data_IF_052473935762
#
_entry.id   IF_052473935762
#
_cell.length_a   1.000
_cell.length_b   1.000
_cell.length_c   1.000
_cell.angle_alpha   90.00
_cell.angle_beta   90.00
_cell.angle_gamma   90.00
#
_symmetry.space_group_name_H-M   'P 1'
#
loop_
_entity.id
_entity.type
_entity.pdbx_description
1 polymer ?
#
# COMPACT_ATOMS: atom_id res chain seq x y z
N UNK A 1 3.12 -27.23 -0.65
CA UNK A 1 2.81 -26.10 -1.75
C UNK A 1 4.17 -26.10 -2.22
N UNK A 2 4.92 -25.55 -3.71
CA UNK A 2 5.63 -25.16 -3.95
C UNK A 2 5.72 -23.88 -3.77
N UNK A 3 6.81 -22.92 -3.70
CA UNK A 3 6.93 -21.63 -3.33
C UNK A 3 6.66 -20.91 -4.83
N UNK A 4 7.04 -21.54 -5.95
CA UNK A 4 5.88 -20.77 -6.85
C UNK A 4 4.16 -20.94 -7.12
N UNK A 5 4.09 -21.89 -6.69
CA UNK A 5 2.16 -22.19 -6.20
C UNK A 5 1.88 -21.15 -5.49
N UNK A 6 2.47 -21.27 -4.14
CA UNK A 6 2.26 -19.82 -3.42
C UNK A 6 2.20 -18.92 -3.96
N UNK A 7 3.87 -18.07 -3.94
CA UNK A 7 3.26 -16.62 -5.32
C UNK A 7 2.28 -16.38 -6.30
N UNK A 8 1.51 -17.38 -7.28
CA UNK A 8 0.88 -17.32 -7.96
C UNK A 8 -0.85 -17.15 -7.08
N UNK A 9 -0.88 -17.82 -6.05
CA UNK A 9 -2.35 -17.61 -5.13
C UNK A 9 -1.99 -15.94 -4.65
N UNK A 10 -0.81 -15.66 -4.08
CA UNK A 10 -1.13 -14.12 -3.71
C UNK A 10 -1.09 -13.07 -4.65
N UNK A 11 -0.35 -13.50 -6.02
CA UNK A 11 -0.81 -12.90 -6.99
C UNK A 11 -2.28 -12.44 -7.29
N UNK A 12 -2.60 -13.74 -7.99
CA UNK A 12 -4.18 -13.73 -7.70
C UNK A 12 -5.42 -13.38 -6.58
N UNK A 13 -4.92 -13.79 -5.07
CA UNK A 13 -5.74 -12.85 -4.56
C UNK A 13 -5.71 -11.77 -4.47
N UNK A 14 -4.05 -10.79 -4.34
CA UNK A 14 -4.41 -9.46 -4.42
C UNK A 14 -4.80 -8.76 -5.99
N UNK A 15 -5.04 -9.54 -6.80
CA UNK A 15 -5.92 -9.37 -8.15
C UNK A 15 -6.83 -8.89 -8.37
N UNK A 16 -7.90 -10.20 -7.40
CA UNK A 16 -8.81 -10.86 -7.04
C UNK A 16 -9.67 -8.99 -5.40
N UNK A 17 -8.82 -8.97 -4.88
CA UNK A 17 -9.33 -8.51 -4.25
C UNK A 17 -9.14 -6.71 -4.42
N UNK A 18 -8.37 -6.82 -5.46
CA UNK A 18 -7.93 -5.18 -5.78
C UNK A 18 -9.48 -4.77 -6.88
N UNK A 19 -10.02 -5.82 -7.81
CA UNK A 19 -10.29 -5.61 -8.92
C UNK A 19 -11.97 -5.73 -8.17
N UNK A 20 -12.55 -6.35 -6.89
CA UNK A 20 -13.81 -6.29 -6.10
C UNK A 20 -13.88 -5.19 -5.52
N UNK A 21 -12.54 -4.58 -4.54
CA UNK A 21 -12.63 -3.43 -4.31
C UNK A 21 -12.72 -1.75 -5.48
N UNK A 22 -11.87 -2.25 -6.37
CA UNK A 22 -12.62 -0.77 -7.46
C UNK A 22 -13.68 -1.08 -8.12
N UNK A 23 -14.16 -2.27 -8.12
CA UNK A 23 -15.95 -2.55 -8.69
C UNK A 23 -17.00 -1.84 -7.56
N UNK A 24 -16.69 -1.89 -5.90
CA UNK A 24 -17.22 -1.38 -4.92
C UNK A 24 -17.09 -0.16 -5.24
N UNK A 25 -15.63 0.76 -5.26
CA UNK A 25 -16.08 1.84 -5.08
C UNK A 25 -16.37 2.57 -5.88
N UNK A 26 -16.33 1.84 -7.42
CA UNK A 26 -16.57 2.81 -8.56
C UNK A 26 -18.50 2.76 -7.90
N UNK A 27 -19.44 1.58 -7.54
CA UNK A 27 -20.72 1.88 -7.37
C UNK A 27 -20.82 2.68 -5.98
N UNK A 28 -20.14 2.83 -5.42
CA UNK A 28 -20.27 3.98 -4.12
C UNK A 28 -19.98 5.35 -4.49
N UNK A 29 -18.77 5.45 -5.47
CA UNK A 29 -18.70 6.91 -5.62
C UNK A 29 -20.11 6.74 -7.07
N UNK A 30 -20.61 6.31 -7.12
CA UNK A 30 -21.74 6.62 -8.61
C UNK A 30 -22.68 6.88 -8.08
N UNK A 31 -23.19 6.44 -6.56
CA UNK A 31 -23.93 6.62 -5.70
C UNK A 31 -23.89 7.94 -4.71
N UNK A 32 -22.54 8.42 -4.51
CA UNK A 32 -22.17 9.61 -3.75
C UNK A 32 -22.28 10.97 -4.71
N UNK A 33 -22.18 10.64 -5.88
CA UNK A 33 -21.84 11.72 -6.42
C UNK A 33 -20.20 12.10 -6.64
N UNK A 34 -19.13 11.28 -6.37
CA UNK A 34 -18.12 11.67 -6.10
C UNK A 34 -17.56 11.11 -7.94
N UNK A 35 -18.00 11.99 -8.54
CA UNK A 35 -17.66 11.80 -10.51
C UNK A 35 -17.81 12.88 -10.93
N UNK A 36 -16.51 12.80 -11.83
CA UNK A 36 -16.41 13.89 -13.05
C UNK A 36 -17.91 13.75 -13.77
N UNK A 37 -18.22 14.75 -14.17
CA UNK A 37 -19.24 14.93 -15.24
C UNK A 37 -18.64 15.27 -16.20
N UNK A 38 -19.10 14.83 -17.78
CA UNK A 38 -19.10 15.12 -18.94
C UNK A 38 -18.46 17.15 -19.06
N UNK A 39 -17.71 17.40 -19.76
CA UNK A 39 -17.96 19.06 -19.96
C UNK A 39 -17.68 18.77 -21.54
N UNK A 40 -18.16 20.05 -22.17
CA UNK A 40 -18.15 20.54 -23.59
C UNK A 40 -16.39 20.37 -24.37
N UNK A 41 -15.87 19.86 -23.50
CA UNK A 41 -14.28 19.65 -23.45
C UNK A 41 -13.71 18.45 -23.53
N UNK A 42 -14.61 17.59 -22.82
CA UNK A 42 -14.15 16.08 -22.21
C UNK A 42 -14.69 15.22 -23.68
N UNK A 43 -13.72 13.92 -23.90
CA UNK A 43 -13.80 12.94 -24.68
C UNK A 43 -15.44 11.95 -24.35
N UNK A 44 -15.46 11.87 -23.22
CA UNK A 44 -16.43 10.98 -22.09
C UNK A 44 -17.81 11.48 -22.10
N UNK A 45 -18.72 11.21 -22.32
CA UNK A 45 -20.37 11.24 -22.09
C UNK A 45 -21.34 10.52 -20.90
N UNK A 46 -20.22 9.87 -20.35
CA UNK A 46 -20.67 9.26 -18.98
C UNK A 46 -19.92 10.06 -17.15
N UNK A 47 -20.61 9.84 -16.74
CA UNK A 47 -19.69 11.08 -15.62
C UNK A 47 -19.10 9.47 -14.98
N UNK A 48 -17.80 10.15 -14.51
CA UNK A 48 -16.67 8.76 -14.21
C UNK A 48 -16.26 9.01 -12.73
N UNK A 49 -16.15 8.16 -11.73
CA UNK A 49 -15.50 7.94 -10.65
C UNK A 49 -14.39 8.66 -10.65
N UNK A 50 -13.99 9.81 -9.73
CA UNK A 50 -13.04 10.44 -9.54
C UNK A 50 -12.09 9.65 -8.51
N UNK A 51 -12.35 9.04 -7.44
CA UNK A 51 -11.93 8.64 -6.69
C UNK A 51 -11.28 6.78 -6.40
N UNK A 52 -11.15 6.65 -7.91
CA UNK A 52 -10.70 5.38 -8.22
C UNK A 52 -8.77 4.80 -7.31
N UNK A 53 -8.90 5.90 -6.91
CA UNK A 53 -7.16 5.64 -6.19
C UNK A 53 -7.46 4.98 -4.53
N UNK A 54 -8.81 4.71 -3.89
CA UNK A 54 -8.92 4.31 -2.98
C UNK A 54 -9.41 3.38 -3.07
N UNK A 55 -10.07 2.79 -4.09
CA UNK A 55 -10.60 1.33 -4.32
C UNK A 55 -8.70 0.19 -4.52
N UNK A 56 -8.33 0.91 -5.20
CA UNK A 56 -7.04 0.15 -5.41
C UNK A 56 -6.17 -0.40 -3.86
N UNK A 57 -6.03 0.95 -3.24
CA UNK A 57 -5.41 0.88 -1.79
C UNK A 57 -6.33 0.01 -1.15
N UNK A 58 -7.36 0.27 -0.70
CA UNK A 58 -8.13 -0.64 -0.28
C UNK A 58 -8.01 -2.17 -0.47
N UNK A 59 -8.10 -2.51 -1.55
CA UNK A 59 -8.25 -4.15 -2.49
C UNK A 59 -6.46 -4.40 -1.91
N UNK A 60 -5.73 -3.45 -2.07
CA UNK A 60 -4.33 -3.77 -1.17
C UNK A 60 -4.03 -4.02 0.14
N UNK A 61 -4.77 -3.35 0.88
CA UNK A 61 -4.72 -3.47 1.93
C UNK A 61 -5.49 -4.26 2.83
N UNK A 62 -6.73 -4.99 2.02
CA UNK A 62 -7.36 -6.02 2.40
C UNK A 62 -6.74 -7.49 1.74
N UNK A 63 -5.56 -7.54 0.39
CA UNK A 63 -5.23 -8.84 0.27
C UNK A 63 -3.90 -8.97 1.53
N UNK A 64 -3.22 -7.66 1.76
CA UNK A 64 -2.21 -7.47 3.05
C UNK A 64 -3.09 -8.26 4.28
N UNK A 65 -3.60 -7.81 4.13
CA UNK A 65 -4.77 -8.32 5.96
C UNK A 65 -5.12 -9.72 5.84
N UNK A 66 -5.53 -10.29 5.09
CA UNK A 66 -5.37 -11.75 4.11
C UNK A 66 -4.06 -12.57 4.14
N UNK A 67 -2.91 -12.26 4.13
CA UNK A 67 -1.81 -12.71 4.61
C UNK A 67 -1.79 -13.20 5.77
N UNK A 68 -2.00 -12.81 6.60
CA UNK A 68 -1.98 -12.63 8.82
C UNK A 68 -3.21 -13.72 8.64
N UNK A 69 -4.43 -13.70 8.45
CA UNK A 69 -5.48 -15.16 7.90
C UNK A 69 -4.84 -16.82 7.53
N UNK A 70 -4.01 -16.15 6.23
CA UNK A 70 -3.39 -17.46 5.70
C UNK A 70 -2.18 -17.97 6.89
N UNK A 71 -1.41 -16.79 7.69
CA UNK A 71 -0.35 -17.39 9.11
C UNK A 71 -0.70 -17.70 10.07
N UNK A 72 -2.57 -17.12 10.33
CA UNK A 72 -2.83 -18.00 11.88
C UNK A 72 -2.96 -19.65 11.32
N UNK A 73 -3.42 -20.05 10.75
CA UNK A 73 -3.08 -21.66 10.64
C UNK A 73 -2.22 -22.36 10.19
N UNK A 74 -1.11 -21.79 10.73
CA UNK A 74 0.19 -22.25 9.96
C UNK A 74 0.70 -23.33 11.31
N UNK A 75 0.18 -23.66 12.03
CA UNK A 75 0.91 -25.19 12.88
C UNK A 75 0.22 -26.03 11.88
N UNK A 76 -0.67 -26.62 11.17
CA UNK A 76 -1.32 -27.16 10.66
C UNK A 76 -0.25 -27.71 9.34
N UNK A 77 -0.18 -26.39 8.63
CA UNK A 77 -0.05 -26.94 7.37
C UNK A 77 2.11 -26.37 7.14
N UNK A 78 2.62 -27.64 6.98
CA UNK A 78 4.37 -27.81 6.63
C UNK A 78 4.21 -26.56 5.28
N UNK A 79 4.06 -24.96 5.48
CA UNK A 79 4.79 -24.24 5.08
C UNK A 79 6.46 -24.43 5.30
N UNK A 80 7.31 -24.79 3.99
CA UNK A 80 8.88 -24.86 4.81
C UNK A 80 8.97 -23.50 5.41
N UNK A 81 9.34 -23.38 6.46
CA UNK A 81 9.37 -22.38 7.83
C UNK A 81 10.51 -21.58 7.05
N UNK A 82 11.21 -21.63 5.97
CA UNK A 82 12.19 -21.16 5.27
C UNK A 82 11.60 -19.71 4.33
N UNK A 83 10.58 -20.15 4.03
CA UNK A 83 9.86 -19.31 3.17
C UNK A 83 9.02 -17.89 3.36
N UNK A 84 9.07 -17.52 4.15
CA UNK A 84 8.06 -16.15 4.94
C UNK A 84 8.61 -15.69 6.25
N UNK A 85 10.20 -15.54 6.48
CA UNK A 85 10.06 -14.84 8.00
C UNK A 85 10.49 -13.40 7.39
N UNK A 86 9.27 -12.90 8.10
CA UNK A 86 9.47 -11.24 8.38
C UNK A 86 10.09 -11.09 9.25
N UNK A 87 11.43 -10.64 9.10
CA UNK A 87 12.05 -9.90 10.22
C UNK A 87 11.12 -8.79 10.76
N UNK A 88 11.69 -8.55 12.10
CA UNK A 88 10.84 -7.39 12.88
C UNK A 88 11.68 -5.97 11.91
N UNK A 89 12.62 -5.92 11.45
CA UNK A 89 13.07 -4.80 10.41
C UNK A 89 11.91 -4.90 9.38
N UNK A 90 11.78 -6.16 9.02
CA UNK A 90 11.00 -6.23 7.43
C UNK A 90 9.32 -5.51 7.66
N UNK A 91 8.81 -5.97 8.49
CA UNK A 91 7.87 -5.14 9.64
C UNK A 91 7.51 -3.48 9.55
N UNK A 92 8.45 -3.45 10.40
CA UNK A 92 8.29 -1.78 11.09
C UNK A 92 8.71 -1.12 9.26
N UNK A 93 9.24 -1.28 8.14
CA UNK A 93 9.50 -1.30 6.51
C UNK A 93 8.06 -1.09 5.92
N UNK A 94 7.33 -2.20 6.05
CA UNK A 94 5.98 -2.45 6.05
C UNK A 94 5.25 -1.59 6.49
N UNK A 95 4.83 -1.21 7.71
CA UNK A 95 4.14 -0.26 8.44
C UNK A 95 4.36 1.05 8.16
N UNK A 96 5.75 1.17 8.14
CA UNK A 96 5.94 2.20 7.40
C UNK A 96 5.36 3.18 5.81
N UNK A 97 5.31 1.58 5.00
CA UNK A 97 4.61 2.12 3.72
C UNK A 97 3.43 2.16 3.92
N UNK A 98 2.58 1.82 4.86
CA UNK A 98 1.26 1.51 4.72
C UNK A 98 0.75 2.88 5.36
N UNK A 99 1.87 3.53 6.63
CA UNK A 99 1.49 4.56 6.84
C UNK A 99 1.37 5.83 5.58
N UNK A 100 2.73 5.59 5.04
CA UNK A 100 3.20 6.89 4.10
C UNK A 100 2.00 6.60 3.36
N UNK A 101 1.64 5.99 2.73
CA UNK A 101 0.40 5.14 1.47
C UNK A 101 -0.66 5.87 1.80
N UNK A 102 -1.39 5.58 3.34
CA UNK A 102 -2.20 6.32 4.10
C UNK A 102 -2.16 8.23 4.12
N UNK A 103 -0.78 8.71 4.06
CA UNK A 103 -1.41 10.14 3.99
C UNK A 103 -1.20 10.42 2.61
N UNK A 104 -1.04 9.41 1.77
CA UNK A 104 -1.27 9.71 0.06
C UNK A 104 -2.69 9.38 -0.37
N UNK A 105 -2.77 8.41 0.11
CA UNK A 105 -4.31 8.32 0.03
C UNK A 105 -5.65 9.41 0.39
N UNK A 106 -5.13 9.89 1.36
CA UNK A 106 -6.20 10.86 2.29
C UNK A 106 -6.08 12.20 1.30
N UNK A 107 -4.41 12.91 1.06
CA UNK A 107 -4.63 13.98 0.26
C UNK A 107 -5.08 13.57 -1.05
N UNK A 108 -4.79 12.59 -1.76
CA UNK A 108 -5.46 12.07 -3.14
C UNK A 108 -7.08 12.04 -2.98
N UNK A 109 -7.91 11.24 -1.97
CA UNK A 109 -9.10 11.77 -1.84
C UNK A 109 -9.54 12.79 -1.49
N UNK A 110 -8.67 13.75 -0.94
CA UNK A 110 -9.64 14.93 -0.59
C UNK A 110 -9.01 16.23 -1.69
N UNK A 111 -8.17 16.00 -2.84
CA UNK A 111 -7.95 16.18 -3.77
C UNK A 111 -9.35 16.06 -4.78
N UNK A 112 -9.52 14.71 -5.25
CA UNK A 112 -10.44 14.20 -5.99
C UNK A 112 -11.87 14.94 -5.98
N UNK A 113 -12.22 14.94 -4.33
CA UNK A 113 -13.51 15.66 -3.87
C UNK A 113 -14.02 16.98 -3.51
N UNK A 114 -12.19 17.93 -3.16
CA UNK A 114 -12.50 19.36 -3.16
C UNK A 114 -11.79 19.47 -3.73
N UNK A 115 -10.63 19.53 -4.62
CA UNK A 115 -9.57 20.18 -5.10
C UNK A 115 -8.68 20.97 -3.91
N UNK A 116 -7.22 20.44 -4.12
CA UNK A 116 -6.16 21.45 -3.46
C UNK A 116 -4.51 21.64 -4.00
N UNK A 117 -4.42 22.90 -3.64
CA UNK A 117 -3.22 23.82 -4.09
C UNK A 117 -2.13 22.69 -4.41
N UNK A 118 -1.82 22.77 -5.55
CA UNK A 118 -0.30 22.04 -5.64
C UNK A 118 0.54 22.06 -4.71
N UNK A 119 0.63 22.85 -3.69
CA UNK A 119 2.04 23.45 -2.73
C UNK A 119 1.13 22.68 -1.70
N UNK A 120 0.21 22.43 -1.12
CA UNK A 120 -0.48 21.57 -0.07
C UNK A 120 -0.25 20.23 -0.12
N UNK A 121 -0.66 19.70 -1.67
CA UNK A 121 -0.20 18.33 -2.43
C UNK A 121 1.06 17.77 -2.14
N UNK A 122 2.19 18.99 -2.62
CA UNK A 122 3.66 18.57 -2.40
C UNK A 122 3.94 18.46 -0.86
N UNK A 123 3.57 18.96 0.33
CA UNK A 123 3.66 19.01 1.29
C UNK A 123 3.47 18.19 1.93
N UNK A 124 2.40 17.14 1.82
CA UNK A 124 1.73 16.12 1.68
C UNK A 124 3.13 14.48 1.54
N UNK A 125 3.43 14.60 0.37
CA UNK A 125 3.83 14.12 -0.39
C UNK A 125 5.10 14.32 0.32
N UNK A 126 5.98 15.15 0.72
CA UNK A 126 7.29 15.20 1.38
C UNK A 126 6.63 14.55 2.33
N UNK A 127 6.02 15.29 3.20
CA UNK A 127 5.63 13.94 4.34
C UNK A 127 5.38 12.82 4.31
N UNK A 128 4.96 12.04 3.74
CA UNK A 128 5.04 10.74 3.34
C UNK A 128 6.35 10.54 3.03
N UNK A 129 7.00 10.75 1.93
CA UNK A 129 8.52 10.53 1.74
C UNK A 129 9.34 10.24 3.15
N UNK A 130 8.87 11.82 3.69
CA UNK A 130 9.80 12.09 5.07
C UNK A 130 9.57 10.49 5.81
N UNK A 131 8.47 10.37 5.94
CA UNK A 131 8.12 9.04 7.14
C UNK A 131 8.73 7.89 6.49
N UNK A 132 8.79 7.60 5.03
CA UNK A 132 8.88 6.47 4.65
C UNK A 132 10.66 6.17 4.67
N UNK A 133 10.91 7.88 4.70
CA UNK A 133 12.80 7.27 4.91
C UNK A 133 13.17 7.84 5.79
N UNK A 134 13.00 8.70 6.82
CA UNK A 134 12.92 8.98 7.83
C UNK A 134 13.49 8.04 9.27
N UNK A 135 12.79 6.76 8.50
CA UNK A 135 13.71 5.63 9.52
C UNK A 135 14.27 5.11 8.77
N UNK A 136 14.49 5.10 7.40
CA UNK A 136 15.80 3.96 7.21
C UNK A 136 17.15 5.54 7.27
N UNK A 137 17.32 6.11 7.76
CA UNK A 137 18.34 7.09 7.53
C UNK A 137 19.05 6.64 9.18
N UNK A 138 18.01 6.35 10.41
CA UNK A 138 18.25 5.57 11.52
C UNK A 138 19.02 4.28 11.24
N UNK A 139 18.86 3.90 10.54
CA UNK A 139 19.95 2.33 9.69
C UNK A 139 20.97 3.32 9.46
N UNK A 140 21.79 4.44 9.35
CA UNK A 140 22.67 4.89 8.89
C UNK A 140 23.84 5.37 10.06
N UNK A 141 23.58 4.71 11.13
CA UNK A 141 24.50 3.97 11.82
C UNK A 141 25.66 2.71 11.27
N UNK A 142 26.30 2.84 10.34
CA UNK A 142 26.77 2.01 9.50
C UNK A 142 27.51 1.20 10.44
N UNK A 143 27.67 -0.25 11.23
CA UNK A 143 28.82 -0.72 11.01
C UNK A 143 29.84 -0.77 10.47
N UNK A 144 30.45 0.34 10.76
CA UNK A 144 31.77 0.55 10.73
C UNK A 144 32.18 -0.40 12.10
N UNK A 145 31.97 -1.81 11.60
CA UNK A 145 33.02 -2.65 12.70
C UNK A 145 34.49 -2.75 11.80
N UNK A 146 35.32 -1.66 12.51
CA UNK A 146 36.33 -1.73 12.59
C UNK A 146 36.56 -2.62 13.69
N UNK A 147 36.81 -4.03 13.25
CA UNK A 147 37.63 -4.95 14.53
C UNK A 147 38.68 -4.29 14.49
N UNK A 148 38.72 -3.12 15.40
CA UNK A 148 40.09 -2.89 16.17
C UNK A 148 39.60 -3.22 17.61
N UNK A 149 39.82 -4.31 17.86
CA UNK A 149 39.94 -5.86 18.90
C UNK A 149 41.19 -6.30 18.51
N UNK A 150 42.01 -6.33 18.53
CA UNK A 150 43.32 -6.62 18.70
C UNK A 150 43.30 -6.79 20.03
N UNK A 151 43.16 -8.10 21.12
CA UNK A 151 43.84 -8.41 22.24
C UNK A 151 44.25 -9.89 22.21
N UNK A 152 44.64 -10.11 22.72
CA UNK A 152 45.92 -11.05 22.27
C UNK A 152 45.82 -12.42 21.90
#
# INVERSE_FOLDING_TARGET
>A
MTIATASWVLVLQTFLTTLGSVFVVKQVGLRLGWVDRPDDRKIHQAPIVTVGGLGIFAGLLISFLLLFVWSGDAQTRRWDTTTFVITYREYAHLCLLFVSSLILVAIGFWDDTRGTSPWIKLLFQVAAAATFVGLRVTSWSGEFQLYFETVP
#
